data_IF_727025131180
#
_entry.id   IF_727025131180
#
_cell.length_a   1.000
_cell.length_b   1.000
_cell.length_c   1.000
_cell.angle_alpha   90.00
_cell.angle_beta   90.00
_cell.angle_gamma   90.00
#
_symmetry.space_group_name_H-M   'P 1'
#
loop_
_entity.id
_entity.type
_entity.pdbx_description
1 polymer ?
#
# COMPACT_ATOMS: atom_id res chain seq x y z
N UNK A 1 -22.79 10.47 26.79
CA UNK A 1 -22.55 9.37 25.47
C UNK A 1 -21.11 9.61 25.06
N UNK A 2 -20.47 8.77 25.57
CA UNK A 2 -18.65 8.78 24.54
C UNK A 2 -19.40 8.99 23.13
N UNK A 3 -19.07 9.94 22.27
CA UNK A 3 -18.70 9.69 20.81
C UNK A 3 -17.71 8.45 20.73
N UNK A 4 -17.82 7.38 20.18
CA UNK A 4 -17.18 6.63 19.16
C UNK A 4 -16.28 7.40 18.37
N UNK A 5 -14.78 8.12 18.53
CA UNK A 5 -14.49 8.31 17.25
C UNK A 5 -14.40 7.00 16.06
N UNK A 6 -14.93 6.98 15.03
CA UNK A 6 -15.02 6.06 13.59
C UNK A 6 -13.46 5.72 13.73
N UNK A 7 -12.80 4.98 14.36
CA UNK A 7 -12.00 4.72 12.78
C UNK A 7 -12.00 4.94 11.61
N UNK A 8 -10.82 5.34 11.19
CA UNK A 8 -10.59 6.16 9.80
C UNK A 8 -9.33 5.63 9.08
N UNK A 9 -8.85 4.75 7.84
CA UNK A 9 -8.25 4.77 7.56
C UNK A 9 -7.04 6.01 7.43
N UNK A 10 -5.88 5.80 7.80
CA UNK A 10 -4.79 6.88 8.03
C UNK A 10 -4.60 6.94 6.47
N UNK A 11 -4.52 8.51 6.21
CA UNK A 11 -3.76 9.09 5.01
C UNK A 11 -2.62 9.61 4.86
N UNK A 12 -1.58 8.67 4.01
CA UNK A 12 -0.53 9.37 3.97
C UNK A 12 -0.31 11.01 2.70
N UNK A 13 0.02 11.65 2.39
CA UNK A 13 -0.24 12.50 1.33
C UNK A 13 1.27 13.30 1.06
N UNK A 14 1.42 13.52 0.37
CA UNK A 14 2.27 14.65 -0.60
C UNK A 14 2.36 15.83 -1.16
N UNK A 15 1.76 15.52 -2.15
CA UNK A 15 1.30 16.70 -2.87
C UNK A 15 -0.39 16.84 -3.23
N UNK A 16 -0.84 16.26 -2.78
CA UNK A 16 -2.09 16.29 -2.85
C UNK A 16 -2.57 17.20 -2.03
N UNK A 17 -3.56 18.01 -2.32
CA UNK A 17 -4.22 19.52 -1.58
C UNK A 17 -5.80 18.86 -2.31
N UNK A 18 -6.47 18.05 -2.63
CA UNK A 18 -7.83 18.21 -2.80
C UNK A 18 -8.61 17.80 -1.86
N UNK A 19 -10.01 17.48 -1.59
CA UNK A 19 -10.98 16.99 -0.82
C UNK A 19 -10.48 15.41 -0.61
N UNK A 20 -11.23 15.47 0.95
CA UNK A 20 -11.05 14.31 1.43
C UNK A 20 -11.57 13.01 0.55
N UNK A 21 -11.35 11.90 0.72
CA UNK A 21 -11.50 10.51 0.43
C UNK A 21 -11.94 10.48 -1.58
N UNK A 22 -11.03 11.39 -2.43
CA UNK A 22 -10.89 11.33 -3.60
C UNK A 22 -9.97 9.70 -4.28
N UNK A 23 -9.67 9.69 -5.76
CA UNK A 23 -9.55 8.54 -6.28
C UNK A 23 -7.87 8.45 -5.55
N UNK A 24 -7.49 6.82 -5.28
CA UNK A 24 -6.56 6.37 -4.82
C UNK A 24 -6.09 5.30 -5.02
N UNK A 25 -5.20 4.61 -3.80
CA UNK A 25 -5.39 3.55 -3.20
C UNK A 25 -5.18 3.32 -1.70
N UNK A 26 -5.72 1.67 -1.60
CA UNK A 26 -5.44 1.34 -0.10
C UNK A 26 -4.30 0.40 -0.24
N UNK A 27 -3.41 0.39 1.00
CA UNK A 27 -2.63 -0.32 1.32
C UNK A 27 -3.24 -1.12 2.35
N UNK A 28 -3.67 -2.52 2.67
CA UNK A 28 -4.25 -3.08 3.34
C UNK A 28 -3.24 -4.14 3.69
N UNK A 29 -3.04 -5.10 5.15
CA UNK A 29 -2.31 -5.91 5.53
C UNK A 29 -3.10 -7.34 4.93
N UNK A 30 -1.80 -8.19 4.37
CA UNK A 30 -2.69 -9.49 3.77
C UNK A 30 -2.47 -10.62 4.46
N UNK A 31 -3.16 -11.40 4.96
CA UNK A 31 -3.05 -12.65 5.74
C UNK A 31 -3.53 -13.53 4.47
N UNK A 32 -2.98 -14.54 4.50
CA UNK A 32 -3.78 -15.68 3.36
C UNK A 32 -4.27 -16.49 4.35
N UNK A 33 -4.00 -16.44 5.06
CA UNK A 33 -5.23 -17.40 5.87
C UNK A 33 -6.49 -15.98 6.68
N UNK A 34 -7.34 -16.39 5.80
CA UNK A 34 -8.89 -14.92 5.89
C UNK A 34 -9.47 -15.65 8.00
N UNK A 35 -8.95 -16.83 7.89
CA UNK A 35 -9.87 -17.29 9.14
C UNK A 35 -9.60 -16.16 10.36
N UNK A 36 -8.17 -16.29 10.57
CA UNK A 36 -7.18 -15.50 11.65
C UNK A 36 -7.73 -14.29 11.96
N UNK A 37 -7.81 -12.99 10.71
CA UNK A 37 -7.57 -11.87 11.18
C UNK A 37 -8.05 -10.83 10.05
N UNK A 38 -9.20 -9.90 10.59
CA UNK A 38 -9.79 -9.07 10.02
C UNK A 38 -8.54 -7.99 10.34
N UNK A 39 -8.22 -7.20 8.81
CA UNK A 39 -7.63 -6.15 9.09
C UNK A 39 -8.07 -4.55 9.77
N UNK A 40 -7.98 -3.85 10.56
CA UNK A 40 -8.17 -2.72 10.82
C UNK A 40 -8.00 -1.59 10.47
N UNK A 41 -8.76 -0.81 10.41
CA UNK A 41 -8.92 0.95 9.54
C UNK A 41 -7.55 1.08 9.70
N UNK A 42 -7.08 1.61 11.49
CA UNK A 42 -5.59 2.07 11.86
C UNK A 42 -4.41 1.47 11.53
N UNK A 43 -4.33 -0.13 10.58
CA UNK A 43 -3.84 -0.65 10.29
C UNK A 43 -3.35 -0.50 8.60
N UNK A 44 -4.63 -0.06 8.38
CA UNK A 44 -4.64 0.22 6.89
C UNK A 44 -3.79 1.55 6.31
N UNK A 45 -3.05 2.00 4.84
CA UNK A 45 -2.72 3.56 4.63
C UNK A 45 -3.59 3.53 3.65
N UNK A 46 -4.02 4.91 3.44
CA UNK A 46 -4.56 5.71 2.17
C UNK A 46 -3.57 6.82 1.58
N UNK A 47 -2.98 6.17 0.38
CA UNK A 47 -2.48 7.07 -0.35
C UNK A 47 -3.34 7.84 -1.97
N UNK A 48 -3.56 9.10 -2.36
CA UNK A 48 -4.25 9.54 -3.21
C UNK A 48 -3.17 9.47 -4.62
N UNK A 49 -3.97 9.04 -5.47
CA UNK A 49 -3.37 8.52 -6.76
C UNK A 49 -2.18 9.36 -7.60
N UNK A 50 -2.37 10.95 -7.48
CA UNK A 50 -1.37 11.55 -7.81
C UNK A 50 -0.31 11.86 -6.78
N UNK A 51 -0.79 11.42 -5.52
CA UNK A 51 1.18 11.02 -4.79
C UNK A 51 1.18 9.51 -4.96
N UNK A 52 0.76 8.17 -5.12
CA UNK A 52 0.76 6.52 -5.66
C UNK A 52 1.71 6.78 -6.83
N UNK A 53 1.94 7.70 -7.51
CA UNK A 53 2.93 7.63 -8.94
C UNK A 53 4.02 7.77 -8.55
N UNK A 54 4.83 7.96 -8.00
CA UNK A 54 6.25 8.04 -6.83
C UNK A 54 6.38 6.54 -6.16
N UNK A 55 5.29 5.95 -6.03
CA UNK A 55 5.09 4.17 -5.61
C UNK A 55 5.51 3.15 -7.08
N UNK A 56 3.85 3.43 -7.75
CA UNK A 56 3.69 2.80 -8.80
C UNK A 56 4.65 1.88 -9.77
N UNK A 57 6.08 2.97 -9.67
CA UNK A 57 7.10 2.38 -11.01
C UNK A 57 7.58 0.84 -10.08
N UNK A 58 7.65 1.15 -8.89
CA UNK A 58 8.54 -0.13 -8.24
C UNK A 58 7.63 -1.13 -7.77
N UNK A 59 5.88 -0.80 -8.12
CA UNK A 59 5.02 -1.93 -7.79
C UNK A 59 5.09 -2.54 -9.18
N UNK A 60 4.93 -1.75 -10.47
CA UNK A 60 4.65 -2.29 -11.99
C UNK A 60 6.07 -3.14 -11.92
N UNK A 61 6.96 -3.37 -11.83
CA UNK A 61 8.36 -3.73 -11.85
C UNK A 61 8.49 -5.40 -11.48
N UNK A 62 7.42 -5.60 -10.29
CA UNK A 62 7.32 -6.81 -9.61
C UNK A 62 6.55 -7.88 -10.36
N UNK A 63 5.50 -7.35 -11.52
CA UNK A 63 4.56 -8.03 -12.01
C UNK A 63 5.51 -8.98 -13.21
N UNK A 64 5.18 -10.03 -13.61
CA UNK A 64 4.05 -10.53 -13.55
C UNK A 64 4.23 -11.47 -12.25
N UNK A 65 2.75 -11.72 -11.23
CA UNK A 65 2.72 -11.94 -10.07
C UNK A 65 2.21 -13.27 -9.92
N UNK A 66 2.00 -13.79 -8.63
CA UNK A 66 0.96 -15.00 -8.32
C UNK A 66 -0.21 -14.22 -7.59
N UNK A 67 -1.24 -15.01 -7.24
CA UNK A 67 -2.05 -14.18 -6.79
C UNK A 67 -1.82 -15.76 -5.60
N UNK A 68 -1.69 -15.02 -4.31
CA UNK A 68 -1.37 -16.62 -3.14
C UNK A 68 -2.55 -17.11 -2.42
N UNK A 69 -3.65 -16.00 -3.37
CA UNK A 69 -5.44 -16.93 -2.72
C UNK A 69 -5.71 -18.09 -3.48
N UNK A 70 -5.23 -17.70 -5.13
CA UNK A 70 -6.07 -18.29 -5.74
C UNK A 70 -4.83 -19.21 -6.61
N UNK A 71 -3.58 -18.82 -6.83
CA UNK A 71 -2.51 -19.39 -7.31
C UNK A 71 -2.69 -18.27 -8.92
N UNK A 72 -3.47 -17.97 -9.32
CA UNK A 72 -3.70 -17.00 -10.44
C UNK A 72 -2.68 -16.59 -10.57
N UNK A 73 -2.29 -16.56 -12.20
CA UNK A 73 -1.22 -15.03 -12.74
C UNK A 73 -1.99 -14.16 -12.81
N UNK A 74 -1.30 -12.81 -11.75
CA UNK A 74 -1.35 -11.47 -12.06
C UNK A 74 -0.71 -10.41 -13.25
N UNK A 75 -0.66 -11.06 -14.61
CA UNK A 75 0.00 -10.14 -15.40
C UNK A 75 0.39 -8.94 -15.27
N UNK A 76 -0.59 -7.88 -14.63
CA UNK A 76 -0.06 -6.21 -14.06
C UNK A 76 -0.64 -6.19 -12.98
N UNK A 77 -0.41 -4.79 -12.26
CA UNK A 77 -1.11 -4.26 -11.66
C UNK A 77 -2.53 -3.79 -12.14
N UNK A 78 -3.36 -3.62 -11.29
CA UNK A 78 -4.77 -3.42 -11.59
C UNK A 78 -5.20 -2.19 -10.71
N UNK A 79 -5.60 -1.16 -11.48
CA UNK A 79 -5.72 0.13 -10.76
C UNK A 79 -7.19 0.34 -9.63
N UNK A 80 -8.00 -0.81 -10.65
CA UNK A 80 -9.66 -0.87 -10.15
C UNK A 80 -9.68 -2.09 -8.76
N UNK A 81 -8.56 -3.05 -8.97
CA UNK A 81 -8.89 -3.83 -8.19
C UNK A 81 -7.79 -4.41 -7.60
N UNK A 82 -8.01 -5.48 -6.87
CA UNK A 82 -7.00 -5.84 -5.80
C UNK A 82 -5.71 -6.62 -6.07
N UNK A 83 -4.59 -6.19 -5.48
CA UNK A 83 -3.17 -6.89 -6.11
C UNK A 83 -2.60 -7.41 -4.36
N UNK A 84 -3.21 -8.56 -4.25
CA UNK A 84 -2.52 -9.15 -3.44
C UNK A 84 -0.83 -9.38 -3.69
N UNK A 85 -0.48 -8.94 -3.03
CA UNK A 85 1.48 -8.72 -3.05
C UNK A 85 1.96 -9.64 -1.72
N UNK A 86 2.50 -10.57 -2.14
CA UNK A 86 3.54 -11.50 -0.62
C UNK A 86 4.38 -10.43 -0.04
N UNK A 87 5.05 -10.84 0.97
CA UNK A 87 5.77 -10.60 2.40
C UNK A 87 7.10 -10.34 1.13
N UNK A 88 8.16 -11.32 0.19
CA UNK A 88 9.34 -11.21 0.05
C UNK A 88 9.05 -10.35 -0.91
N UNK A 89 8.17 -10.19 -1.94
CA UNK A 89 7.97 -9.31 -3.06
C UNK A 89 7.83 -7.60 -2.65
N UNK A 90 7.55 -7.65 -1.50
CA UNK A 90 7.42 -5.69 -1.00
C UNK A 90 8.86 -5.77 -0.62
N UNK A 91 9.98 -6.71 0.20
CA UNK A 91 10.86 -6.48 0.32
C UNK A 91 11.98 -6.11 -1.01
N UNK A 92 11.48 -6.50 -2.15
CA UNK A 92 12.13 -6.12 -3.67
C UNK A 92 11.60 -4.38 -3.67
N UNK A 93 10.58 -4.27 -3.69
CA UNK A 93 9.65 -3.02 -3.75
C UNK A 93 10.36 -2.31 -3.17
N UNK A 94 10.75 -2.44 -1.93
CA UNK A 94 11.37 -1.35 -0.86
C UNK A 94 12.48 -0.83 -1.21
N UNK A 95 13.40 -2.12 -1.61
CA UNK A 95 14.69 -2.31 -2.56
C UNK A 95 14.76 -0.69 -3.13
N UNK A 96 13.70 -1.27 -4.59
CA UNK A 96 13.67 0.03 -5.01
C UNK A 96 13.55 1.50 -4.73
N UNK A 97 12.24 1.73 -3.95
CA UNK A 97 11.98 2.74 -3.61
C UNK A 97 13.13 3.42 -3.19
N UNK A 98 14.00 2.67 -2.23
CA UNK A 98 15.14 3.21 -1.36
C UNK A 98 16.07 3.83 -2.09
N UNK A 99 16.46 3.00 -3.28
CA UNK A 99 17.61 3.19 -4.50
C UNK A 99 17.24 4.70 -5.11
N UNK A 100 16.00 4.66 -5.00
CA UNK A 100 15.56 6.19 -6.01
C UNK A 100 16.33 7.40 -5.64
N UNK A 101 16.27 7.41 -4.33
CA UNK A 101 17.13 8.97 -3.82
C UNK A 101 16.49 10.62 -4.21
N UNK A 102 15.27 10.61 -4.32
CA UNK A 102 15.17 12.00 -4.59
C UNK A 102 15.45 12.87 -4.07
N UNK A 103 15.34 14.20 -5.15
CA UNK A 103 16.30 15.17 -4.56
C UNK A 103 15.65 16.24 -3.85
N UNK A 104 14.50 16.14 -3.74
CA UNK A 104 13.20 16.90 -2.77
C UNK A 104 12.76 16.23 -1.78
N UNK A 105 12.99 17.07 -0.44
CA UNK A 105 12.82 16.56 0.77
C UNK A 105 11.95 16.52 1.28
N UNK A 106 10.48 16.72 0.43
CA UNK A 106 9.52 16.36 0.93
C UNK A 106 9.13 14.98 0.41
N UNK A 107 9.58 14.96 -0.77
CA UNK A 107 8.78 13.46 -1.72
C UNK A 107 10.00 12.77 -0.92
N UNK A 108 11.30 12.71 -0.58
CA UNK A 108 12.09 11.88 0.52
C UNK A 108 11.37 11.25 1.81
N UNK A 109 10.75 12.39 2.52
CA UNK A 109 9.74 12.52 3.72
C UNK A 109 8.53 11.27 3.69
N UNK A 110 7.72 11.77 2.46
CA UNK A 110 7.16 10.91 1.59
C UNK A 110 7.45 9.41 1.86
N UNK A 111 8.09 8.72 1.40
CA UNK A 111 8.78 7.70 0.68
C UNK A 111 9.49 7.27 2.17
N UNK A 112 9.98 7.93 3.05
CA UNK A 112 10.59 6.93 4.09
C UNK A 112 9.48 6.55 5.11
N UNK A 113 7.93 7.72 5.63
CA UNK A 113 7.40 7.28 5.96
C UNK A 113 6.48 6.18 5.65
N UNK A 114 6.10 6.22 4.37
CA UNK A 114 5.33 4.83 3.25
C UNK A 114 6.47 3.36 3.67
N UNK A 115 7.98 3.30 3.59
CA UNK A 115 8.72 2.74 3.40
C UNK A 115 8.83 1.65 5.26
N UNK A 116 8.53 2.86 6.17
CA UNK A 116 8.50 2.35 7.65
C UNK A 116 7.58 1.84 8.14
N UNK A 117 6.35 2.47 7.94
CA UNK A 117 4.59 1.72 7.67
C UNK A 117 4.66 0.16 6.94
N UNK A 118 5.39 0.43 5.54
CA UNK A 118 4.94 -1.47 5.13
C UNK A 118 5.84 -2.04 5.63
N UNK A 119 7.13 -1.93 6.59
CA UNK A 119 8.14 -2.69 7.41
C UNK A 119 7.21 -3.07 8.41
N UNK A 120 6.44 -2.30 9.42
CA UNK A 120 5.72 -2.66 10.89
C UNK A 120 4.44 -3.42 10.39
N UNK A 121 4.11 -3.14 8.91
CA UNK A 121 3.10 -3.94 8.37
C UNK A 121 3.66 -5.01 8.35
N UNK A 122 4.54 -5.60 7.61
CA UNK A 122 4.86 -6.67 7.46
C UNK A 122 5.80 -7.26 8.48
N UNK A 123 6.16 -6.79 9.66
CA UNK A 123 6.53 -7.52 11.03
C UNK A 123 5.39 -9.05 11.13
N UNK A 124 3.78 -8.55 10.47
CA UNK A 124 3.33 -9.31 11.45
C UNK A 124 1.85 -9.89 10.41
N UNK A 125 2.13 -9.44 9.11
CA UNK A 125 1.51 -9.87 8.25
C UNK A 125 2.27 -10.28 6.52
N UNK A 126 1.34 -11.56 5.92
CA UNK A 126 2.01 -12.90 4.55
C UNK A 126 2.34 -11.51 3.44
N UNK A 127 2.06 -10.22 4.08
CA UNK A 127 2.04 -9.46 2.89
C UNK A 127 1.13 -8.15 2.89
N UNK A 128 0.94 -7.31 1.60
CA UNK A 128 0.15 -5.94 1.71
C UNK A 128 -0.59 -6.19 0.34
N UNK A 129 -2.00 -6.19 0.69
CA UNK A 129 -2.71 -5.94 -0.68
C UNK A 129 -3.30 -4.21 -0.98
N UNK A 130 -2.90 -4.03 -1.80
CA UNK A 130 -3.08 -2.87 -2.51
C UNK A 130 -4.34 -2.90 -3.60
N UNK A 131 -5.39 -1.96 -2.94
CA UNK A 131 -6.90 -1.98 -3.62
C UNK A 131 -6.76 -0.68 -3.85
N UNK A 132 -7.27 0.01 -5.51
CA UNK A 132 -7.00 0.76 -5.99
C UNK A 132 -8.76 1.21 -6.28
N UNK A 133 -9.01 2.62 -6.17
CA UNK A 133 -10.31 3.08 -6.56
C UNK A 133 -11.10 3.96 -7.73
N UNK A 134 -10.05 3.55 -8.82
CA UNK A 134 -10.07 4.35 -9.90
C UNK A 134 -11.21 3.92 -10.98
#
# INVERSE_FOLDING_TARGET
MARTSKSKIPVLAYRYEGPERNIGFTLSPLYINEDAHEARQEDMLFIYDEDFKYVRPAINHVFPLTDPRSGEELEAFDPCWDNPIVKEVWLRILTEIEQGQPAEPELQLFLQSLTAWIRKVLESADGIEVTGNL
#
